data_IF_582026756187
#
_entry.id   IF_582026756187
#
_cell.length_a   1.000
_cell.length_b   1.000
_cell.length_c   1.000
_cell.angle_alpha   90.00
_cell.angle_beta   90.00
_cell.angle_gamma   90.00
#
_symmetry.space_group_name_H-M   'P 1'
#
loop_
_entity.id
_entity.type
_entity.pdbx_description
1 polymer ?
#
# COMPACT_ATOMS: atom_id res chain seq x y z
N UNK A 1 7.13 19.08 -15.38
CA UNK A 1 7.07 17.46 -15.12
C UNK A 1 7.46 17.15 -13.66
N UNK A 2 6.06 17.83 -13.25
CA UNK A 2 5.98 17.84 -11.75
C UNK A 2 6.13 15.85 -11.03
N UNK A 3 6.91 15.02 -10.62
CA UNK A 3 6.60 13.86 -10.66
C UNK A 3 5.62 13.73 -9.11
N UNK A 4 4.88 12.94 -9.57
CA UNK A 4 3.77 12.30 -8.40
C UNK A 4 4.49 12.17 -7.46
N UNK A 5 4.41 12.39 -6.23
CA UNK A 5 4.68 12.10 -4.74
C UNK A 5 4.16 10.95 -4.27
N UNK A 6 3.78 9.89 -4.95
CA UNK A 6 2.87 8.42 -4.86
C UNK A 6 4.35 7.45 -4.68
N UNK A 7 4.86 7.24 -3.91
CA UNK A 7 5.71 6.60 -3.33
C UNK A 7 5.95 5.15 -3.68
N UNK A 8 4.46 4.52 -3.33
CA UNK A 8 4.39 3.30 -2.73
C UNK A 8 3.11 2.52 -3.45
N UNK A 9 3.29 1.75 -4.90
CA UNK A 9 2.41 0.88 -5.67
C UNK A 9 2.75 -0.56 -4.94
N UNK A 10 1.69 -1.41 -4.28
CA UNK A 10 2.19 -2.68 -4.15
C UNK A 10 1.03 -3.63 -4.76
N UNK A 11 1.52 -3.83 -6.03
CA UNK A 11 0.54 -4.49 -6.89
C UNK A 11 0.60 -5.97 -6.47
N UNK A 12 -0.14 -7.16 -6.38
CA UNK A 12 -0.51 -8.50 -6.96
C UNK A 12 -1.56 -9.41 -6.82
N UNK A 13 -1.73 -10.22 -7.68
CA UNK A 13 -2.92 -11.31 -7.65
C UNK A 13 -2.56 -12.45 -6.89
N UNK A 14 -3.35 -13.30 -6.94
CA UNK A 14 -2.88 -14.28 -5.77
C UNK A 14 -2.00 -15.15 -6.10
N UNK A 15 -1.80 -15.17 -7.73
CA UNK A 15 -0.80 -16.45 -8.26
C UNK A 15 0.30 -15.88 -7.95
N UNK A 16 0.46 -14.41 -7.53
CA UNK A 16 2.00 -13.88 -6.95
C UNK A 16 2.57 -13.87 -8.16
N UNK A 17 2.70 -13.56 -9.48
CA UNK A 17 3.48 -13.61 -10.48
C UNK A 17 4.00 -11.91 -10.51
N UNK A 18 3.19 -11.09 -10.30
CA UNK A 18 4.10 -9.61 -10.66
C UNK A 18 4.03 -8.99 -9.40
N UNK A 19 5.21 -8.71 -8.89
CA UNK A 19 5.32 -7.42 -7.75
C UNK A 19 5.93 -6.49 -8.52
N UNK A 20 5.48 -5.29 -8.34
CA UNK A 20 5.82 -3.78 -8.88
C UNK A 20 5.88 -3.14 -7.19
N UNK A 21 7.00 -2.38 -7.42
CA UNK A 21 6.96 -1.27 -5.94
C UNK A 21 8.24 -0.37 -6.61
N UNK A 22 7.50 0.92 -5.90
CA UNK A 22 9.20 2.16 -6.13
C UNK A 22 9.96 2.00 -4.96
N UNK A 23 9.35 1.22 -3.74
CA UNK A 23 10.51 1.14 -2.77
C UNK A 23 10.91 -0.18 -2.76
N UNK A 24 12.29 -0.10 -2.34
CA UNK A 24 13.14 -1.15 -2.03
C UNK A 24 12.41 -2.41 -0.96
N UNK A 25 12.46 -3.63 -0.77
CA UNK A 25 11.99 -4.38 -0.58
C UNK A 25 12.09 -4.58 1.26
N UNK A 26 13.53 -4.01 1.75
CA UNK A 26 13.95 -3.75 2.79
C UNK A 26 13.38 -2.55 3.44
N UNK A 27 13.46 -1.52 2.30
CA UNK A 27 12.77 -0.37 2.69
C UNK A 27 11.45 -0.16 3.65
N UNK A 28 11.13 0.84 4.65
CA UNK A 28 10.08 1.11 5.72
C UNK A 28 9.64 2.07 5.41
N UNK A 29 8.42 2.09 5.47
CA UNK A 29 7.78 3.81 5.39
C UNK A 29 7.31 4.22 6.44
N UNK A 30 7.71 5.26 7.12
CA UNK A 30 6.44 6.01 8.41
C UNK A 30 5.32 6.93 8.22
N UNK A 31 4.37 6.16 7.99
CA UNK A 31 2.99 7.07 7.84
C UNK A 31 1.79 7.57 8.57
N UNK A 32 2.67 7.28 10.53
CA UNK A 32 1.96 8.24 10.97
C UNK A 32 3.41 8.49 12.10
N UNK A 33 3.31 9.49 12.53
CA UNK A 33 4.30 9.92 13.69
C UNK A 33 3.73 11.20 14.46
N UNK A 34 4.16 10.85 15.58
CA UNK A 34 3.53 11.74 17.00
C UNK A 34 5.49 12.40 18.05
N UNK A 35 5.36 13.86 17.83
CA UNK A 35 6.33 14.17 18.88
C UNK A 35 5.83 14.45 19.57
N UNK A 36 6.20 14.19 20.79
CA UNK A 36 5.63 14.51 22.11
C UNK A 36 7.04 15.29 23.04
N UNK A 37 6.48 16.31 24.49
CA UNK A 37 7.73 16.85 24.96
C UNK A 37 8.36 15.68 25.49
N UNK A 38 9.60 15.48 25.57
CA UNK A 38 10.43 15.03 26.74
C UNK A 38 10.37 13.85 26.00
N UNK A 39 9.78 13.18 25.01
CA UNK A 39 9.85 11.36 24.91
C UNK A 39 10.34 11.42 23.22
N UNK A 40 10.61 10.06 23.04
CA UNK A 40 10.84 9.68 21.70
C UNK A 40 9.55 10.05 20.87
N UNK A 41 10.21 10.06 19.81
CA UNK A 41 9.36 10.21 18.23
C UNK A 41 8.64 8.54 18.34
N UNK A 42 7.41 8.41 18.67
CA UNK A 42 6.96 7.27 18.57
C UNK A 42 5.64 7.63 16.80
N UNK A 43 6.01 5.66 16.21
CA UNK A 43 5.71 5.84 14.46
C UNK A 43 4.99 4.55 14.62
N UNK A 44 4.11 4.26 13.75
CA UNK A 44 3.75 3.22 12.89
C UNK A 44 4.34 3.44 11.58
N UNK A 45 4.77 2.39 10.95
CA UNK A 45 5.11 2.09 9.63
C UNK A 45 4.55 1.46 8.67
N UNK A 46 4.60 1.69 7.46
CA UNK A 46 4.38 0.40 6.22
C UNK A 46 5.45 -0.19 6.16
N UNK A 47 5.28 -1.69 6.13
CA UNK A 47 6.52 -2.57 5.86
C UNK A 47 6.46 -3.38 4.62
N UNK A 48 7.01 -3.35 3.40
CA UNK A 48 6.45 -4.21 2.83
C UNK A 48 6.12 -5.66 2.41
N UNK A 49 7.04 -6.53 3.84
CA UNK A 49 6.99 -7.61 4.13
C UNK A 49 5.59 -7.52 4.99
N UNK A 50 5.57 -7.21 5.78
CA UNK A 50 3.84 -7.75 6.48
C UNK A 50 2.69 -7.08 5.62
N UNK A 51 2.89 -6.33 4.41
CA UNK A 51 1.65 -6.37 3.22
C UNK A 51 1.87 -7.41 2.32
N UNK A 52 2.82 -8.54 2.24
CA UNK A 52 3.12 -9.78 1.97
C UNK A 52 2.35 -10.55 2.46
N UNK A 53 2.06 -10.35 3.68
CA UNK A 53 1.88 -11.35 4.62
C UNK A 53 -0.04 -11.28 4.89
N UNK A 54 -0.28 -9.88 5.08
CA UNK A 54 -1.68 -9.50 4.97
C UNK A 54 -2.64 -9.60 3.77
N UNK A 55 -1.63 -9.43 2.63
CA UNK A 55 -2.25 -10.38 1.08
C UNK A 55 -2.62 -11.68 1.17
N UNK A 56 -2.43 -12.61 1.68
CA UNK A 56 -3.20 -13.57 1.74
C UNK A 56 -4.12 -13.92 2.70
N UNK A 57 -3.92 -13.44 3.67
CA UNK A 57 -5.70 -12.98 4.28
C UNK A 57 -6.53 -12.20 3.98
N UNK A 58 -6.48 -11.22 3.09
CA UNK A 58 -7.57 -10.43 2.37
C UNK A 58 -8.01 -11.05 1.42
N UNK A 59 -7.14 -11.62 0.58
CA UNK A 59 -7.96 -12.98 -0.60
C UNK A 59 -8.81 -13.97 0.01
N UNK A 60 -8.33 -14.43 1.20
CA UNK A 60 -8.85 -15.25 1.64
C UNK A 60 -10.27 -15.09 1.96
N UNK A 61 -10.31 -13.70 2.63
CA UNK A 61 -11.57 -13.26 3.52
C UNK A 61 -12.50 -13.01 2.29
N UNK A 62 -11.81 -12.54 0.95
CA UNK A 62 -12.87 -12.17 -0.37
C UNK A 62 -13.33 -13.45 -0.71
N UNK A 63 -12.82 -14.45 -0.57
CA UNK A 63 -13.14 -15.64 -1.34
C UNK A 63 -14.04 -16.73 -0.56
N UNK A 64 -14.16 -16.14 0.58
CA UNK A 64 -15.02 -16.95 1.57
C UNK A 64 -16.70 -16.00 1.21
N UNK A 65 -16.88 -14.83 0.67
CA UNK A 65 -17.57 -13.99 0.43
C UNK A 65 -18.53 -13.99 -1.17
N UNK A 66 -17.99 -15.08 -1.38
CA UNK A 66 -18.92 -15.43 -2.99
C UNK A 66 -18.46 -14.78 -4.30
N UNK A 67 -17.50 -14.14 -4.01
CA UNK A 67 -16.66 -13.43 -5.24
C UNK A 67 -15.56 -14.58 -5.85
N UNK A 68 -15.58 -15.46 -5.95
CA UNK A 68 -14.83 -16.73 -5.60
C UNK A 68 -13.34 -16.96 -7.11
N UNK A 69 -13.63 -16.44 -8.32
CA UNK A 69 -12.65 -16.76 -9.12
C UNK A 69 -12.78 -15.69 -10.28
N UNK A 70 -13.24 -14.69 -10.28
CA UNK A 70 -12.77 -13.12 -11.11
C UNK A 70 -11.81 -12.43 -10.50
N UNK A 71 -11.98 -12.01 -8.92
CA UNK A 71 -11.50 -11.25 -8.51
C UNK A 71 -10.63 -11.64 -7.71
N UNK A 72 -10.04 -13.19 -7.66
CA UNK A 72 -8.97 -13.85 -7.22
C UNK A 72 -7.84 -13.93 -8.22
N UNK A 73 -8.28 -13.76 -9.78
CA UNK A 73 -7.78 -13.85 -10.78
C UNK A 73 -7.31 -12.52 -11.81
N UNK A 74 -8.44 -11.60 -11.48
CA UNK A 74 -8.28 -10.38 -12.05
C UNK A 74 -7.81 -9.38 -11.62
N UNK A 75 -8.33 -8.82 -10.14
CA UNK A 75 -7.20 -7.85 -9.34
C UNK A 75 -6.33 -7.75 -8.57
N UNK A 76 -5.93 -6.13 -8.90
CA UNK A 76 -4.72 -6.56 -7.97
C UNK A 76 -5.08 -5.84 -6.70
N UNK A 77 -4.68 -6.48 -5.27
CA UNK A 77 -4.70 -5.44 -3.84
C UNK A 77 -3.44 -4.20 -4.20
N UNK A 78 -3.79 -3.25 -4.01
CA UNK A 78 -3.13 -2.08 -4.07
C UNK A 78 -2.62 -0.98 -2.97
N UNK A 79 -1.25 -1.12 -2.41
CA UNK A 79 -1.57 0.10 -1.40
C UNK A 79 -0.72 1.07 -2.14
N UNK A 80 -0.76 2.60 -1.62
CA UNK A 80 -0.85 3.47 -1.84
C UNK A 80 -0.79 4.91 -1.12
N UNK A 81 0.64 5.29 -1.02
CA UNK A 81 0.95 6.27 0.15
C UNK A 81 1.60 7.51 -0.95
N UNK A 82 1.00 9.03 -0.77
CA UNK A 82 1.00 10.44 -0.96
C UNK A 82 1.92 10.63 0.39
N UNK A 83 3.46 10.99 0.25
CA UNK A 83 4.23 11.59 0.99
C UNK A 83 4.16 12.70 1.56
N UNK A 84 3.32 13.70 0.93
CA UNK A 84 3.56 14.94 0.70
C UNK A 84 1.57 15.37 1.87
N UNK A 85 2.40 14.74 2.68
CA UNK A 85 1.39 15.15 4.15
C UNK A 85 0.91 16.75 4.33
N UNK A 86 1.40 17.58 3.71
CA UNK A 86 1.15 18.67 4.12
C UNK A 86 -0.52 19.33 2.65
N UNK A 87 0.34 18.95 1.58
CA UNK A 87 -0.45 19.45 0.39
C UNK A 87 -0.93 18.35 -0.52
N UNK A 88 -0.84 16.96 0.02
CA UNK A 88 -1.29 15.82 -0.95
C UNK A 88 -2.80 16.12 -1.12
N UNK A 89 -3.00 15.01 -2.37
CA UNK A 89 -4.22 14.59 -2.81
C UNK A 89 -4.37 12.97 -3.50
N UNK A 90 -4.18 12.21 -2.71
CA UNK A 90 -4.25 10.89 -2.79
C UNK A 90 -4.82 10.54 -3.85
N UNK A 91 -6.09 11.44 -4.02
CA UNK A 91 -7.41 11.07 -5.54
C UNK A 91 -7.58 11.69 -6.39
N UNK A 92 -6.50 12.68 -6.51
CA UNK A 92 -6.33 13.87 -7.61
C UNK A 92 -5.63 12.60 -8.84
N UNK A 93 -4.86 11.68 -8.74
CA UNK A 93 -3.98 10.47 -9.37
C UNK A 93 -5.30 9.40 -10.04
N UNK A 94 -6.51 9.55 -9.40
CA UNK A 94 -7.58 8.83 -10.05
C UNK A 94 -8.26 9.40 -10.99
N UNK A 95 -8.32 10.88 -10.42
CA UNK A 95 -9.09 12.16 -11.12
C UNK A 95 -9.50 11.82 -12.58
N UNK A 96 -8.68 11.58 -13.47
CA UNK A 96 -8.34 11.01 -14.89
C UNK A 96 -9.18 9.65 -15.62
N UNK A 97 -9.43 9.14 -14.94
CA UNK A 97 -10.15 7.70 -15.25
C UNK A 97 -11.96 8.00 -14.59
#
# INVERSE_FOLDING_TARGET
MQGSSISDIHGRNRQGSCWISNVAQADVNAVTWGVFPTKEIIERTVDPSRFRVWKDEAFEIWSGRLLEEEVHNSYFLVNLVDNDYIRGDLLAVFADF
#
